data_IF_357568443471
#
_entry.id   IF_357568443471
#
_cell.length_a   1.000
_cell.length_b   1.000
_cell.length_c   1.000
_cell.angle_alpha   90.00
_cell.angle_beta   90.00
_cell.angle_gamma   90.00
#
_symmetry.space_group_name_H-M   'P 1'
#
loop_
_entity.id
_entity.type
_entity.pdbx_description
1 polymer ?
#
# COMPACT_ATOMS: atom_id res chain seq x y z
N UNK A 1 -24.52 -2.02 17.27
CA UNK A 1 -23.65 -1.52 18.54
C UNK A 1 -24.63 -1.12 19.64
N UNK A 2 -25.64 -0.33 20.08
CA UNK A 2 -26.44 0.45 20.90
C UNK A 2 -27.03 -0.81 22.08
N UNK A 3 -27.26 -1.81 21.26
CA UNK A 3 -27.65 -2.47 22.60
C UNK A 3 -26.40 -3.61 23.36
N UNK A 4 -25.85 -3.67 23.01
CA UNK A 4 -24.10 -3.83 23.10
C UNK A 4 -23.23 -2.97 24.04
N UNK A 5 -23.61 -1.92 23.68
CA UNK A 5 -23.26 -0.52 24.40
C UNK A 5 -23.72 -0.68 26.20
N UNK A 6 -25.01 -0.62 25.62
CA UNK A 6 -25.94 -0.12 26.97
C UNK A 6 -25.93 -1.37 28.23
N UNK A 7 -25.43 -2.28 27.69
CA UNK A 7 -24.78 -3.64 28.73
C UNK A 7 -23.24 -3.14 29.01
N UNK A 8 -22.65 -2.97 28.42
CA UNK A 8 -21.32 -2.51 28.08
C UNK A 8 -20.61 -1.31 27.73
N UNK A 9 -20.78 -0.20 28.49
CA UNK A 9 -20.88 1.05 27.91
C UNK A 9 -19.61 1.47 27.02
N UNK A 10 -18.42 0.82 27.48
CA UNK A 10 -17.02 1.13 27.21
C UNK A 10 -16.33 0.16 26.13
N UNK A 11 -17.21 -1.02 25.64
CA UNK A 11 -16.82 -1.95 24.89
C UNK A 11 -16.84 -1.62 23.59
N UNK A 12 -15.21 -1.23 22.98
CA UNK A 12 -15.13 -1.24 21.47
C UNK A 12 -15.18 -2.40 20.66
N UNK A 13 -16.14 -2.19 19.82
CA UNK A 13 -16.25 -2.73 18.43
C UNK A 13 -15.72 -2.59 17.12
N UNK A 14 -15.66 -3.85 16.66
CA UNK A 14 -14.95 -4.11 15.07
C UNK A 14 -16.42 -4.13 14.16
N UNK A 15 -16.38 -3.43 13.30
CA UNK A 15 -16.61 -4.09 11.51
C UNK A 15 -16.01 -4.35 10.68
N UNK A 16 -16.25 -5.33 9.80
CA UNK A 16 -15.45 -5.72 8.84
C UNK A 16 -16.31 -5.06 7.84
N UNK A 17 -15.30 -4.17 6.87
CA UNK A 17 -16.11 -3.73 5.80
C UNK A 17 -15.63 -3.99 3.95
N UNK A 18 -16.49 -5.38 4.33
CA UNK A 18 -16.25 -6.72 3.42
C UNK A 18 -16.70 -6.28 2.58
N UNK A 19 -15.23 -6.68 1.25
CA UNK A 19 -15.09 -6.46 -0.24
C UNK A 19 -16.49 -7.67 -0.99
N UNK A 20 -17.20 -8.30 -0.01
CA UNK A 20 -17.99 -9.46 -0.37
C UNK A 20 -19.64 -8.69 -0.74
N UNK A 21 -19.45 -7.27 0.18
CA UNK A 21 -20.66 -7.07 -0.27
C UNK A 21 -20.60 -6.01 -1.36
N UNK A 22 -21.69 -5.44 -1.96
CA UNK A 22 -21.96 -4.79 -3.31
C UNK A 22 -22.25 -3.43 -2.52
N UNK A 23 -21.06 -2.83 -2.48
CA UNK A 23 -20.97 -1.33 -2.19
C UNK A 23 -22.18 -0.60 -2.74
N UNK A 24 -22.38 -1.03 -4.29
CA UNK A 24 -23.10 -0.07 -4.99
C UNK A 24 -24.43 -0.47 -5.40
N UNK A 25 -24.49 -1.90 -5.26
CA UNK A 25 -25.81 -2.18 -4.97
C UNK A 25 -26.56 -1.99 -3.49
N UNK A 26 -26.83 -1.73 -2.46
CA UNK A 26 -26.38 -1.71 -1.27
C UNK A 26 -27.58 -0.11 -1.06
N UNK A 27 -27.90 0.25 -1.81
CA UNK A 27 -28.60 1.57 -1.66
C UNK A 27 -28.03 2.77 -1.07
N UNK A 28 -26.39 2.55 -1.37
CA UNK A 28 -25.45 4.11 -0.75
C UNK A 28 -25.47 4.61 -1.84
N UNK A 29 -25.43 6.30 -1.41
CA UNK A 29 -24.83 7.01 -2.00
C UNK A 29 -23.80 7.51 -1.89
N UNK A 30 -23.01 8.12 -2.59
CA UNK A 30 -21.39 8.41 -3.13
C UNK A 30 -21.16 9.18 -1.59
N UNK A 31 -22.01 10.06 -1.14
CA UNK A 31 -22.26 11.17 0.23
C UNK A 31 -21.67 9.89 1.40
N UNK A 32 -22.84 8.75 1.52
CA UNK A 32 -22.93 7.76 2.61
C UNK A 32 -21.83 6.67 2.30
N UNK A 33 -21.32 6.39 1.25
CA UNK A 33 -19.98 6.01 1.52
C UNK A 33 -18.86 6.56 1.43
N UNK A 34 -18.73 7.90 1.15
CA UNK A 34 -17.69 9.10 2.21
C UNK A 34 -17.90 9.47 3.22
N UNK A 35 -19.15 9.13 3.99
CA UNK A 35 -19.17 9.47 5.53
C UNK A 35 -19.36 7.68 6.26
N UNK A 36 -19.63 7.18 5.67
CA UNK A 36 -19.86 5.54 6.26
C UNK A 36 -18.45 5.54 7.69
N UNK A 37 -17.71 5.18 7.58
CA UNK A 37 -16.36 5.02 7.99
C UNK A 37 -16.78 5.79 9.44
N UNK A 38 -16.84 7.14 9.76
CA UNK A 38 -16.71 7.94 10.46
C UNK A 38 -18.03 8.56 11.31
N UNK A 39 -19.56 7.71 10.56
CA UNK A 39 -20.61 7.16 10.97
C UNK A 39 -20.37 6.47 11.88
N UNK A 40 -20.30 5.03 11.84
CA UNK A 40 -20.29 3.86 12.60
C UNK A 40 -18.59 4.34 13.77
N UNK A 41 -18.13 5.34 13.68
CA UNK A 41 -17.04 5.24 14.61
C UNK A 41 -17.88 5.70 15.77
N UNK A 42 -18.98 7.22 15.78
CA UNK A 42 -19.62 7.34 16.64
C UNK A 42 -20.41 6.38 17.42
N UNK A 43 -20.55 5.27 17.16
CA UNK A 43 -21.27 4.54 17.52
C UNK A 43 -20.76 3.13 18.11
N UNK A 44 -19.47 3.32 18.06
CA UNK A 44 -18.73 2.81 19.51
C UNK A 44 -17.53 1.30 18.02
N UNK A 45 -17.54 1.69 17.00
CA UNK A 45 -16.62 0.95 16.31
C UNK A 45 -15.38 1.50 16.02
N UNK A 46 -14.81 1.37 16.79
CA UNK A 46 -13.18 1.87 17.06
C UNK A 46 -11.89 0.88 16.38
N UNK A 47 -12.17 -0.33 15.78
CA UNK A 47 -11.43 -1.01 14.72
C UNK A 47 -12.46 -1.41 13.26
N UNK A 48 -11.96 -0.41 12.61
CA UNK A 48 -13.16 -0.89 11.10
C UNK A 48 -11.82 -1.13 9.93
N UNK A 49 -11.71 -2.25 9.27
CA UNK A 49 -11.15 -2.78 8.64
C UNK A 49 -11.49 -3.24 6.96
N UNK A 50 -11.27 -3.62 6.18
CA UNK A 50 -11.64 -3.98 4.78
C UNK A 50 -10.61 -5.04 4.46
N UNK A 51 -11.32 -6.90 4.60
CA UNK A 51 -10.49 -7.84 4.89
C UNK A 51 -9.89 -8.31 3.66
N UNK A 52 -10.05 -7.83 2.84
CA UNK A 52 -9.62 -8.32 1.31
C UNK A 52 -9.12 -7.39 0.49
N UNK A 53 -8.46 -6.19 0.80
CA UNK A 53 -8.26 -4.90 0.61
C UNK A 53 -6.96 -4.77 -0.22
N UNK A 54 -5.91 -5.98 0.16
CA UNK A 54 -4.57 -5.87 -0.41
C UNK A 54 -4.72 -7.22 -1.49
N UNK A 55 -5.80 -8.07 -1.42
CA UNK A 55 -5.99 -9.28 -2.62
C UNK A 55 -6.47 -8.90 -3.82
N UNK A 56 -7.23 -7.96 -3.81
CA UNK A 56 -8.27 -6.81 -4.65
C UNK A 56 -7.45 -6.00 -5.59
N UNK A 57 -6.86 -5.12 -4.38
CA UNK A 57 -5.85 -3.62 -4.76
C UNK A 57 -4.51 -4.47 -5.64
N UNK A 58 -3.94 -5.45 -5.67
CA UNK A 58 -2.85 -6.17 -5.81
C UNK A 58 -3.44 -6.70 -6.89
N UNK A 59 -4.56 -7.50 -7.78
CA UNK A 59 -5.13 -8.50 -8.80
C UNK A 59 -5.63 -7.23 -9.64
N UNK A 60 -6.38 -6.09 -8.89
CA UNK A 60 -6.43 -4.85 -10.21
C UNK A 60 -5.59 -4.46 -11.14
N UNK A 61 -4.49 -4.00 -10.27
CA UNK A 61 -3.64 -3.31 -10.77
C UNK A 61 -2.13 -4.08 -11.42
N UNK A 62 -2.44 -5.93 -10.95
CA UNK A 62 -1.78 -6.39 -12.10
C UNK A 62 -2.43 -6.87 -13.30
N UNK A 63 -3.51 -7.17 -13.16
CA UNK A 63 -4.96 -7.15 -13.94
C UNK A 63 -4.51 -6.17 -15.64
N UNK A 64 -4.73 -4.90 -14.76
CA UNK A 64 -4.79 -3.68 -15.69
C UNK A 64 -3.27 -3.51 -16.44
N UNK A 65 -1.99 -3.59 -15.47
CA UNK A 65 -0.30 -3.41 -15.71
C UNK A 65 -0.90 -5.15 -17.26
N UNK A 66 -0.80 -6.27 -17.30
CA UNK A 66 -0.82 -6.59 -18.07
C UNK A 66 -1.37 -6.99 -19.20
N UNK A 67 -3.05 -6.32 -18.90
CA UNK A 67 -3.32 -5.96 -20.35
C UNK A 67 -2.81 -4.27 -20.86
N UNK A 68 -2.30 -3.44 -20.67
CA UNK A 68 -1.95 -2.55 -21.01
C UNK A 68 -0.35 -2.74 -21.66
N UNK A 69 0.75 -3.71 -21.10
CA UNK A 69 1.83 -4.52 -21.36
C UNK A 69 1.49 -5.38 -22.44
N UNK A 70 0.57 -5.64 -22.82
CA UNK A 70 0.55 -6.53 -24.03
C UNK A 70 0.79 -5.55 -25.22
N UNK A 71 0.29 -4.14 -25.33
CA UNK A 71 -0.19 -3.29 -26.18
C UNK A 71 1.10 -2.34 -26.52
N UNK A 72 1.15 -1.56 -25.27
CA UNK A 72 1.72 -0.60 -25.19
C UNK A 72 3.59 -0.96 -24.35
N UNK A 73 3.88 -2.46 -24.21
CA UNK A 73 4.88 -2.76 -23.41
C UNK A 73 5.48 -1.84 -22.18
N UNK A 74 6.85 -1.24 -22.22
CA UNK A 74 7.38 -0.52 -21.27
C UNK A 74 6.29 0.98 -20.86
N UNK A 75 5.53 1.47 -21.66
CA UNK A 75 4.88 2.89 -21.71
C UNK A 75 3.99 2.28 -20.17
N UNK A 76 3.43 0.90 -20.60
CA UNK A 76 2.22 0.75 -19.72
C UNK A 76 2.98 0.45 -18.24
N UNK A 77 3.93 0.53 -17.84
CA UNK A 77 4.79 0.19 -16.82
C UNK A 77 4.87 1.19 -16.30
N UNK A 78 5.65 2.60 -16.90
CA UNK A 78 6.10 3.48 -16.43
C UNK A 78 4.50 4.40 -16.10
N UNK A 79 3.38 4.43 -17.00
CA UNK A 79 2.72 5.56 -16.64
C UNK A 79 1.79 4.67 -15.61
N UNK A 80 1.61 3.39 -15.01
CA UNK A 80 0.95 3.18 -14.44
C UNK A 80 1.42 2.68 -12.86
N UNK A 81 3.14 2.90 -12.73
CA UNK A 81 3.75 2.37 -11.33
C UNK A 81 4.66 3.33 -11.82
N UNK A 82 5.69 3.70 -12.24
CA UNK A 82 6.51 4.22 -12.09
C UNK A 82 6.37 5.63 -11.86
N UNK A 83 5.94 6.18 -12.76
CA UNK A 83 5.29 7.75 -12.49
C UNK A 83 4.52 7.55 -11.53
N UNK A 84 3.41 7.28 -11.51
CA UNK A 84 2.24 6.69 -9.97
C UNK A 84 3.14 7.56 -9.09
N UNK A 85 4.21 6.23 -8.47
CA UNK A 85 5.09 6.08 -7.72
C UNK A 85 6.17 7.39 -7.33
N UNK A 86 6.32 7.92 -8.53
CA UNK A 86 7.15 9.42 -7.87
C UNK A 86 6.16 10.75 -7.72
N UNK A 87 5.07 10.49 -8.43
CA UNK A 87 3.81 11.36 -8.45
C UNK A 87 3.58 11.37 -6.51
N UNK A 88 3.06 10.22 -6.20
CA UNK A 88 2.92 9.95 -4.87
C UNK A 88 3.70 9.90 -3.92
N UNK A 89 5.13 9.95 -4.03
CA UNK A 89 6.04 9.82 -3.24
C UNK A 89 6.36 8.35 -2.71
N UNK A 90 5.66 7.30 -3.39
CA UNK A 90 5.93 6.01 -3.02
C UNK A 90 7.40 5.74 -2.53
N UNK A 91 7.58 5.12 -1.06
CA UNK A 91 9.63 4.65 -0.73
C UNK A 91 10.04 3.82 -1.79
N UNK A 92 8.90 2.68 -2.58
CA UNK A 92 8.99 1.81 -3.57
C UNK A 92 9.62 1.83 -4.42
N UNK A 93 9.91 2.86 -4.82
CA UNK A 93 10.29 3.52 -5.88
C UNK A 93 11.98 3.05 -6.04
N UNK A 94 12.35 3.70 -4.54
CA UNK A 94 13.75 3.34 -4.86
C UNK A 94 14.30 2.35 -3.49
N UNK A 95 13.69 0.86 -4.76
CA UNK A 95 13.31 -0.54 -3.76
C UNK A 95 14.83 -0.89 -3.20
N UNK A 96 15.85 -0.56 -3.75
CA UNK A 96 17.45 -0.71 -3.29
C UNK A 96 17.47 -0.44 -1.66
N UNK A 97 17.22 1.08 -1.43
CA UNK A 97 16.97 1.83 -0.41
C UNK A 97 15.79 1.20 0.60
N UNK A 98 14.64 0.87 -0.09
CA UNK A 98 13.52 0.60 0.41
C UNK A 98 13.72 -0.61 1.14
N UNK A 99 14.76 -1.37 0.86
CA UNK A 99 14.80 -2.90 0.98
C UNK A 99 15.86 -3.30 1.99
N UNK A 100 16.32 -1.93 2.21
CA UNK A 100 17.37 -1.91 3.17
C UNK A 100 18.21 -2.19 2.61
N UNK A 101 19.23 -2.17 1.23
CA UNK A 101 20.89 -2.47 0.75
C UNK A 101 21.94 -1.80 1.41
N UNK A 102 21.35 -0.20 1.48
CA UNK A 102 22.32 0.42 2.16
C UNK A 102 22.46 -0.13 3.52
N UNK A 103 21.82 0.15 4.08
CA UNK A 103 22.06 -0.59 5.62
C UNK A 103 22.95 -1.56 5.87
N UNK A 104 22.48 -2.69 4.87
CA UNK A 104 23.74 -4.07 4.76
C UNK A 104 24.75 -3.75 4.03
N UNK A 105 25.01 -2.61 3.54
CA UNK A 105 26.36 -2.23 2.82
C UNK A 105 27.23 -1.16 4.03
N UNK A 106 26.38 -0.45 4.67
CA UNK A 106 26.94 0.25 5.82
C UNK A 106 27.49 -0.29 6.68
N UNK A 107 27.10 -1.68 7.23
CA UNK A 107 27.08 -2.81 8.00
C UNK A 107 28.52 -3.76 7.56
N UNK A 108 28.42 -4.17 6.36
CA UNK A 108 29.64 -4.35 5.70
C UNK A 108 30.60 -3.71 5.69
N UNK A 109 31.05 -2.39 5.14
CA UNK A 109 31.68 -1.22 5.23
C UNK A 109 32.34 -1.57 6.48
N UNK A 110 31.75 -1.22 7.77
CA UNK A 110 31.96 -1.00 8.97
C UNK A 110 32.91 -1.81 9.58
N UNK A 111 32.47 -3.18 9.22
CA UNK A 111 33.27 -4.97 9.40
C UNK A 111 34.52 -4.73 8.63
N UNK A 112 34.23 -4.88 7.51
CA UNK A 112 35.29 -4.76 6.64
C UNK A 112 36.36 -3.60 6.67
N UNK A 113 36.70 -2.97 7.95
CA UNK A 113 37.30 -1.70 7.91
C UNK A 113 38.54 -1.59 7.03
N UNK A 114 38.09 -0.87 5.87
CA UNK A 114 38.78 -0.51 4.55
C UNK A 114 39.34 -1.45 3.08
N UNK A 115 38.69 -2.71 3.60
CA UNK A 115 38.62 -3.51 2.40
C UNK A 115 38.20 -3.62 1.39
N UNK A 116 37.56 -2.55 0.64
CA UNK A 116 36.71 -1.78 -0.41
C UNK A 116 36.79 -2.78 -1.68
N UNK A 117 36.11 -3.88 -1.80
CA UNK A 117 36.04 -4.87 -3.01
C UNK A 117 34.14 -5.66 -2.96
N UNK A 118 33.79 -5.19 -2.02
CA UNK A 118 31.95 -5.90 -2.17
C UNK A 118 31.82 -5.32 -1.59
N UNK A 119 31.15 -4.14 -2.06
CA UNK A 119 29.93 -2.87 -1.82
C UNK A 119 28.77 -3.06 -3.15
N UNK A 120 27.87 -3.58 -2.50
CA UNK A 120 26.66 -4.10 -3.49
C UNK A 120 26.06 -2.46 -4.41
N UNK A 121 26.24 -1.65 -3.91
CA UNK A 121 26.36 -0.08 -4.15
C UNK A 121 27.11 0.67 -4.06
N UNK A 122 27.78 -0.35 -5.45
CA UNK A 122 29.17 0.69 -6.37
C UNK A 122 28.33 1.11 -7.63
N UNK A 123 29.72 2.08 -8.05
CA UNK A 123 29.50 3.11 -9.52
C UNK A 123 28.38 2.35 -10.65
N UNK A 124 27.69 1.69 -10.68
CA UNK A 124 26.70 0.98 -11.46
C UNK A 124 25.32 0.69 -10.96
N UNK A 125 25.27 1.69 -9.74
CA UNK A 125 23.68 1.03 -9.07
C UNK A 125 22.66 1.98 -9.92
N UNK A 126 21.66 1.86 -10.46
CA UNK A 126 20.51 2.46 -11.59
C UNK A 126 19.33 3.41 -10.94
N UNK A 127 19.88 3.34 -9.24
CA UNK A 127 18.73 4.65 -8.40
C UNK A 127 19.39 5.70 -8.50
N UNK A 128 20.60 5.94 -9.10
CA UNK A 128 21.42 7.57 -9.26
C UNK A 128 20.23 8.44 -10.39
N UNK A 129 19.33 7.04 -11.45
CA UNK A 129 18.48 7.64 -12.62
C UNK A 129 16.97 8.03 -12.06
N UNK A 130 16.73 8.12 -10.49
CA UNK A 130 15.20 8.18 -10.18
C UNK A 130 14.90 9.76 -9.61
N UNK A 131 16.41 10.77 -9.31
CA UNK A 131 16.09 11.57 -9.34
C UNK A 131 15.16 13.02 -9.47
#
# INVERSE_FOLDING_TARGET
GRAVRQQYPNKGLVYNLSPSFNWMAHGFTPETLKSFIWDIAKEGFVLQLVSLAGLHSTATISCELARNFKTDGMKAYVELVQRREKDLGCDVLTHQKWSGASYIDGMLGAIQSGSSSSRSMGEGNTEGQFN
#
